data_IF_714059117767
#
_entry.id   IF_714059117767
#
_cell.length_a   1.000
_cell.length_b   1.000
_cell.length_c   1.000
_cell.angle_alpha   90.00
_cell.angle_beta   90.00
_cell.angle_gamma   90.00
#
_symmetry.space_group_name_H-M   'P 1'
#
loop_
_entity.id
_entity.type
_entity.pdbx_description
1 polymer ?
#
# COMPACT_ATOMS: atom_id res chain seq x y z
N UNK A 1 20.28 -8.98 0.88
CA UNK A 1 18.76 -9.60 0.61
C UNK A 1 18.48 -11.01 1.30
N UNK A 2 19.29 -11.96 1.30
CA UNK A 2 19.13 -13.53 2.45
C UNK A 2 18.93 -12.94 4.13
N UNK A 3 19.81 -12.25 4.38
CA UNK A 3 19.92 -11.29 5.56
C UNK A 3 17.97 -10.77 5.90
N UNK A 4 18.14 -10.18 5.22
CA UNK A 4 16.62 -9.42 5.44
C UNK A 4 15.58 -10.56 5.60
N UNK A 5 15.47 -11.42 4.51
CA UNK A 5 14.15 -12.54 4.64
C UNK A 5 14.91 -13.53 5.34
N UNK A 6 16.14 -13.83 5.91
CA UNK A 6 16.06 -14.77 7.24
C UNK A 6 15.61 -13.96 8.47
N UNK A 7 15.90 -12.35 8.61
CA UNK A 7 14.87 -11.87 9.70
C UNK A 7 14.03 -11.99 9.98
N UNK A 8 12.82 -11.94 8.52
CA UNK A 8 11.89 -11.45 8.19
C UNK A 8 11.22 -13.06 8.71
N UNK A 9 11.98 -14.43 8.07
CA UNK A 9 11.12 -15.26 8.64
C UNK A 9 11.69 -16.00 9.95
N UNK A 10 12.64 -15.26 10.66
CA UNK A 10 12.53 -15.11 12.52
C UNK A 10 11.29 -14.49 13.08
N UNK A 11 10.73 -13.72 12.69
CA UNK A 11 9.34 -13.33 13.06
C UNK A 11 8.22 -13.92 13.00
N UNK A 12 8.36 -15.00 12.23
CA UNK A 12 7.07 -16.10 12.37
C UNK A 12 5.84 -15.85 11.50
N UNK A 13 5.01 -16.29 10.61
CA UNK A 13 3.59 -15.67 10.34
C UNK A 13 2.64 -15.81 11.19
N UNK A 14 1.89 -14.74 11.05
CA UNK A 14 1.01 -14.60 12.60
C UNK A 14 -0.11 -15.01 11.74
N UNK A 15 -0.15 -16.49 12.13
CA UNK A 15 -1.68 -17.44 12.96
C UNK A 15 -2.78 -16.74 13.75
N UNK A 16 -2.48 -16.24 14.35
CA UNK A 16 -3.49 -15.75 16.17
C UNK A 16 -4.61 -14.87 15.75
N UNK A 17 -4.90 -14.48 14.18
CA UNK A 17 -6.47 -13.72 14.18
C UNK A 17 -6.19 -12.30 14.57
N UNK A 18 -5.06 -12.06 15.58
CA UNK A 18 -5.16 -10.88 15.92
C UNK A 18 -4.02 -9.66 15.31
N UNK A 19 -4.31 -8.37 14.98
CA UNK A 19 -3.24 -7.51 14.56
C UNK A 19 -2.59 -7.01 15.28
N UNK A 20 -1.53 -7.14 15.45
CA UNK A 20 -0.63 -6.61 16.39
C UNK A 20 0.19 -4.63 16.12
N UNK A 21 0.17 -4.81 14.40
CA UNK A 21 0.94 -3.47 14.20
C UNK A 21 -0.31 -2.34 13.45
N UNK A 22 -0.25 -1.13 12.66
CA UNK A 22 -1.45 -0.40 12.16
C UNK A 22 -1.01 -1.18 10.67
N UNK A 23 -1.76 -1.22 9.96
CA UNK A 23 -1.28 -2.07 8.62
C UNK A 23 -2.55 -1.08 7.51
N UNK A 24 -2.87 0.00 7.85
CA UNK A 24 -3.41 0.98 7.26
C UNK A 24 -2.69 1.65 6.09
N UNK A 25 -3.15 1.27 4.59
CA UNK A 25 -2.19 1.60 3.83
C UNK A 25 -2.22 3.34 3.14
N UNK A 26 -3.80 3.70 3.38
CA UNK A 26 -3.60 5.42 3.33
C UNK A 26 -2.78 6.06 4.43
N UNK A 27 -1.41 6.11 4.19
CA UNK A 27 -0.97 6.91 5.34
C UNK A 27 0.49 6.95 4.45
N UNK A 28 1.54 8.07 5.09
CA UNK A 28 2.61 8.84 4.49
C UNK A 28 3.62 7.45 4.89
N UNK A 29 4.56 7.59 3.84
CA UNK A 29 6.21 6.32 3.89
C UNK A 29 6.35 6.91 5.29
N UNK A 30 6.90 7.89 6.23
CA UNK A 30 6.93 8.07 7.44
C UNK A 30 6.31 7.15 8.36
N UNK A 31 5.20 6.97 8.08
CA UNK A 31 3.96 6.85 9.00
C UNK A 31 4.51 5.04 8.86
N UNK A 32 4.34 4.72 7.58
CA UNK A 32 4.48 2.98 7.23
C UNK A 32 5.87 2.64 8.05
N UNK A 33 7.04 3.58 7.58
CA UNK A 33 8.47 3.19 8.17
C UNK A 33 8.73 3.33 10.10
N UNK A 34 7.46 3.94 10.37
CA UNK A 34 7.02 4.13 11.85
C UNK A 34 6.84 2.66 12.77
N UNK A 35 5.78 1.68 11.42
CA UNK A 35 5.28 0.63 11.61
C UNK A 35 6.24 -0.28 11.60
N UNK A 36 7.63 0.00 11.05
CA UNK A 36 8.17 -1.02 10.73
C UNK A 36 9.34 -0.68 11.72
N UNK A 37 9.99 0.36 12.11
CA UNK A 37 10.56 0.30 13.47
C UNK A 37 9.76 0.01 14.86
N UNK A 38 8.18 -0.14 15.26
CA UNK A 38 7.53 -0.80 15.51
C UNK A 38 7.84 -2.47 15.69
N UNK A 39 7.83 -3.26 14.50
CA UNK A 39 7.92 -4.24 14.10
C UNK A 39 9.06 -5.11 14.62
N UNK A 40 10.50 -4.05 14.32
CA UNK A 40 11.70 -4.47 15.17
C UNK A 40 11.36 -5.08 16.61
N UNK A 41 11.12 -3.21 17.00
CA UNK A 41 11.19 -3.30 18.53
C UNK A 41 10.15 -4.43 19.13
N UNK A 42 9.12 -4.72 18.69
CA UNK A 42 8.36 -5.33 19.42
C UNK A 42 8.70 -6.96 19.07
N UNK A 43 9.06 -7.19 17.89
CA UNK A 43 9.94 -8.73 17.53
C UNK A 43 8.54 -9.60 17.49
N UNK A 44 7.33 -9.34 17.05
CA UNK A 44 6.20 -9.97 16.89
C UNK A 44 5.99 -10.51 15.76
N UNK A 45 4.89 -11.67 15.71
CA UNK A 45 4.93 -12.38 14.62
C UNK A 45 4.07 -10.94 13.04
N UNK A 46 4.16 -11.84 12.02
CA UNK A 46 3.87 -10.65 11.01
C UNK A 46 3.37 -11.22 9.79
N UNK A 47 2.31 -10.33 9.19
CA UNK A 47 1.60 -11.23 8.10
C UNK A 47 1.68 -10.13 6.89
N UNK A 48 1.37 -10.45 5.71
CA UNK A 48 2.06 -10.44 4.73
C UNK A 48 2.20 -8.63 4.15
N UNK A 49 1.66 -7.80 4.55
CA UNK A 49 1.61 -6.28 4.30
C UNK A 49 2.68 -5.86 5.27
N UNK A 50 2.47 -6.11 6.71
CA UNK A 50 3.68 -5.75 7.58
C UNK A 50 4.71 -6.24 6.97
N UNK A 51 4.79 -7.71 6.36
CA UNK A 51 6.43 -7.85 6.25
C UNK A 51 6.76 -6.83 4.99
N UNK A 52 5.78 -6.04 3.91
CA UNK A 52 6.37 -5.60 2.52
C UNK A 52 6.66 -4.08 3.59
N UNK A 53 5.97 -3.56 4.32
CA UNK A 53 6.90 -2.20 5.43
C UNK A 53 8.30 -2.30 6.11
N UNK A 54 8.34 -3.63 6.46
CA UNK A 54 9.64 -4.24 6.88
C UNK A 54 10.71 -4.26 6.22
N UNK A 55 10.41 -4.60 5.04
CA UNK A 55 11.50 -4.68 3.44
C UNK A 55 11.19 -3.85 3.30
N UNK A 56 10.35 -2.58 2.89
CA UNK A 56 11.10 -1.35 2.25
C UNK A 56 11.39 -0.46 3.53
N UNK A 57 11.78 -0.94 4.61
CA UNK A 57 12.15 0.25 5.29
C UNK A 57 13.60 -0.78 5.68
N UNK A 58 13.85 -1.84 5.75
CA UNK A 58 15.42 -2.41 5.82
C UNK A 58 15.90 -2.17 4.61
N UNK A 59 15.61 -2.05 3.23
CA UNK A 59 16.01 -1.36 2.12
C UNK A 59 16.02 -0.18 1.50
N UNK A 60 15.72 0.87 2.51
CA UNK A 60 15.42 2.11 1.77
C UNK A 60 17.02 2.82 2.22
N UNK A 61 17.76 2.10 2.72
CA UNK A 61 19.26 2.52 2.94
C UNK A 61 19.23 3.96 4.21
N UNK A 62 18.57 3.80 5.30
CA UNK A 62 18.66 4.71 5.92
C UNK A 62 19.69 5.94 6.00
N UNK A 63 20.14 7.20 6.36
CA UNK A 63 20.90 8.02 6.85
C UNK A 63 21.99 7.34 7.95
N UNK A 64 23.46 7.15 7.74
CA UNK A 64 24.03 6.36 8.97
C UNK A 64 24.69 4.76 8.52
N UNK A 65 24.37 4.14 7.23
CA UNK A 65 25.35 3.29 7.30
C UNK A 65 26.85 3.56 6.49
N UNK A 66 27.40 4.42 7.28
CA UNK A 66 28.89 5.10 6.12
C UNK A 66 29.47 3.63 5.52
N UNK A 67 29.51 3.68 4.23
CA UNK A 67 29.94 3.05 3.22
C UNK A 67 29.39 2.14 2.08
N UNK A 68 28.00 2.18 2.38
CA UNK A 68 27.36 1.21 1.63
C UNK A 68 26.03 2.14 0.27
N UNK A 69 26.86 2.82 -0.65
CA UNK A 69 26.61 3.24 -1.04
C UNK A 69 25.85 2.52 -2.34
N UNK A 70 25.24 1.20 -2.05
CA UNK A 70 24.86 0.42 -2.94
C UNK A 70 23.35 0.41 -2.75
N UNK A 71 22.70 0.65 -1.55
CA UNK A 71 21.39 0.54 -1.63
C UNK A 71 20.37 1.94 -1.96
N UNK A 72 21.18 2.76 -2.86
CA UNK A 72 19.68 3.70 -3.77
C UNK A 72 19.34 3.22 -5.12
N UNK A 73 20.02 2.47 -5.51
CA UNK A 73 19.52 1.95 -6.73
C UNK A 73 18.09 0.89 -6.88
N UNK A 74 17.80 0.35 -5.94
CA UNK A 74 17.11 -0.90 -6.13
C UNK A 74 15.52 -0.13 -5.33
N UNK A 75 14.86 -0.53 -6.80
CA UNK A 75 13.29 -0.67 -6.79
C UNK A 75 12.36 -1.29 -6.03
N UNK A 76 11.65 -1.04 -5.17
CA UNK A 76 10.94 -1.58 -3.97
C UNK A 76 9.37 -1.79 -4.34
N UNK A 77 8.94 -1.86 -5.02
CA UNK A 77 7.77 -2.62 -5.87
C UNK A 77 6.76 -3.68 -5.12
N UNK A 78 5.51 -2.66 -4.60
CA UNK A 78 4.42 -3.75 -4.05
C UNK A 78 3.99 -3.83 -4.86
N UNK A 79 3.46 -5.46 -4.90
CA UNK A 79 3.12 -6.53 -6.10
C UNK A 79 1.95 -7.15 -5.41
N UNK A 80 0.53 -6.73 -5.55
CA UNK A 80 -0.44 -7.60 -4.76
C UNK A 80 -1.37 -8.59 -5.80
N UNK A 81 -1.66 -9.82 -4.89
CA UNK A 81 -1.89 -10.51 -6.18
C UNK A 81 -3.72 -11.02 -5.41
N UNK A 82 -4.52 -10.60 -6.33
CA UNK A 82 -6.25 -11.72 -6.29
C UNK A 82 -6.31 -13.29 -6.35
N UNK A 83 -6.32 -13.89 -5.77
CA UNK A 83 -6.42 -15.29 -6.39
C UNK A 83 -7.88 -15.65 -6.15
N UNK A 84 -7.84 -16.91 -6.36
CA UNK A 84 -9.25 -18.16 -6.05
C UNK A 84 -8.87 -19.65 -5.83
N UNK A 85 -9.46 -19.98 -5.16
CA UNK A 85 -9.45 -21.33 -4.39
C UNK A 85 -10.76 -21.92 -3.86
N UNK A 86 -11.16 -23.28 -4.29
CA UNK A 86 -12.41 -23.36 -3.72
C UNK A 86 -13.63 -22.76 -3.77
N UNK A 87 -13.27 -21.93 -4.69
CA UNK A 87 -14.87 -20.44 -4.61
C UNK A 87 -14.55 -19.89 -3.98
N UNK A 88 -13.52 -19.07 -3.12
CA UNK A 88 -13.37 -18.40 -2.10
C UNK A 88 -12.15 -17.70 -1.93
N UNK A 89 -11.81 -15.70 -2.65
CA UNK A 89 -11.08 -15.16 -2.83
C UNK A 89 -10.13 -15.15 -1.83
N UNK A 90 -8.81 -14.90 -2.29
CA UNK A 90 -7.70 -14.62 -1.42
C UNK A 90 -7.23 -13.40 -1.86
N UNK A 91 -6.17 -12.91 -0.73
CA UNK A 91 -5.44 -11.80 -0.92
C UNK A 91 -4.00 -12.19 -0.43
N UNK A 92 -2.84 -11.35 -1.38
CA UNK A 92 -1.52 -11.77 -0.65
C UNK A 92 -0.71 -10.06 -1.96
N UNK A 93 0.28 -9.99 -0.93
CA UNK A 93 1.39 -8.69 -1.47
C UNK A 93 2.51 -9.15 -0.98
N UNK A 94 3.30 -8.88 -1.77
CA UNK A 94 4.78 -9.02 -1.69
C UNK A 94 5.46 -7.55 -1.75
N UNK A 95 6.77 -7.60 -1.42
CA UNK A 95 7.62 -6.47 -2.35
C UNK A 95 8.81 -6.98 -3.37
N UNK A 96 8.29 -6.69 -4.52
CA UNK A 96 9.56 -7.02 -5.33
C UNK A 96 10.80 -6.13 -5.14
N UNK A 97 11.75 -6.64 -4.91
CA UNK A 97 12.86 -6.16 -5.19
C UNK A 97 13.99 -6.86 -5.47
N UNK A 98 15.21 -5.99 -6.81
CA UNK A 98 15.92 -6.80 -7.92
C UNK A 98 15.52 -7.92 -8.50
N UNK A 99 14.66 -8.38 -9.65
CA UNK A 99 14.26 -9.03 -10.38
C UNK A 99 14.79 -8.71 -11.72
N UNK A 100 15.16 -9.29 -12.74
CA UNK A 100 15.30 -9.40 -13.62
C UNK A 100 14.25 -8.79 -14.91
N UNK A 101 12.98 -9.18 -14.84
CA UNK A 101 12.15 -8.61 -15.26
C UNK A 101 10.88 -8.87 -14.81
N UNK A 102 9.83 -7.66 -14.75
CA UNK A 102 8.37 -7.53 -13.75
C UNK A 102 7.71 -9.13 -13.80
N UNK A 103 7.21 -9.60 -15.59
CA UNK A 103 6.78 -10.53 -15.88
C UNK A 103 7.32 -11.37 -15.44
N UNK A 104 8.71 -12.35 -15.42
CA UNK A 104 9.10 -13.40 -15.26
C UNK A 104 9.05 -13.60 -13.34
N UNK A 105 9.07 -12.17 -12.68
CA UNK A 105 9.07 -12.58 -10.96
C UNK A 105 7.13 -12.48 -11.01
N UNK A 106 6.39 -12.45 -11.43
CA UNK A 106 4.79 -12.17 -11.22
C UNK A 106 4.62 -13.85 -12.18
N UNK A 107 5.17 -14.48 -13.03
CA UNK A 107 5.33 -15.30 -14.03
C UNK A 107 5.84 -16.77 -12.73
N UNK A 108 6.28 -16.44 -12.24
CA UNK A 108 6.93 -17.45 -11.14
C UNK A 108 5.68 -17.12 -9.78
N UNK A 109 5.55 -16.20 -9.55
CA UNK A 109 4.28 -16.61 -8.41
C UNK A 109 3.16 -17.35 -8.95
N UNK A 110 2.59 -17.01 -10.31
CA UNK A 110 1.40 -17.38 -10.77
C UNK A 110 1.79 -19.23 -10.67
N UNK A 111 2.98 -19.70 -11.18
CA UNK A 111 3.18 -21.12 -11.21
C UNK A 111 2.89 -21.57 -9.62
N UNK A 112 3.97 -20.58 -8.85
CA UNK A 112 3.25 -21.33 -7.15
C UNK A 112 1.99 -21.24 -6.35
N UNK A 113 1.30 -20.23 -7.32
CA UNK A 113 -0.17 -20.48 -6.37
C UNK A 113 -0.75 -21.67 -7.38
N UNK A 114 -0.73 -21.87 -8.45
CA UNK A 114 -1.44 -22.96 -9.17
C UNK A 114 -0.62 -24.20 -8.83
N UNK A 115 0.60 -24.61 -8.46
CA UNK A 115 1.03 -25.43 -7.85
C UNK A 115 0.38 -25.41 -6.20
N UNK A 116 -0.30 -24.80 -5.41
CA UNK A 116 -1.07 -25.33 -4.29
C UNK A 116 -2.71 -24.75 -4.66
N UNK A 117 -3.04 -25.04 -6.06
CA UNK A 117 -4.52 -24.47 -6.29
C UNK A 117 -5.12 -23.29 -6.05
N UNK A 118 -4.51 -22.47 -6.46
CA UNK A 118 -5.19 -21.21 -6.61
C UNK A 118 -5.00 -20.65 -7.82
N UNK A 119 -6.59 -19.86 -8.12
CA UNK A 119 -6.71 -19.39 -9.99
C UNK A 119 -5.88 -17.65 -9.34
N UNK A 120 -5.03 -17.52 -10.19
CA UNK A 120 -4.26 -15.97 -9.79
C UNK A 120 -5.53 -15.22 -10.90
N UNK A 121 -6.10 -14.47 -10.61
CA UNK A 121 -7.43 -13.50 -10.96
C UNK A 121 -6.67 -12.23 -11.17
N UNK A 122 -5.99 -11.50 -10.39
CA UNK A 122 -5.72 -9.86 -10.78
C UNK A 122 -4.36 -10.00 -10.07
N UNK A 123 -3.53 -9.26 -10.74
CA UNK A 123 -1.80 -8.49 -10.00
C UNK A 123 -2.56 -6.86 -10.42
N UNK A 124 -1.75 -6.20 -9.13
CA UNK A 124 -1.68 -5.13 -8.98
C UNK A 124 -0.53 -4.44 -8.50
N UNK A 125 0.02 -3.44 -9.21
CA UNK A 125 1.39 -3.45 -8.91
C UNK A 125 1.61 -1.34 -8.92
N UNK A 126 2.13 -1.19 -7.68
CA UNK A 126 2.18 0.08 -7.34
C UNK A 126 3.17 0.41 -7.76
N UNK A 127 3.89 1.86 -7.27
CA UNK A 127 4.92 2.78 -7.71
C UNK A 127 6.04 2.03 -6.30
N UNK A 128 7.39 2.25 -6.78
CA UNK A 128 8.43 1.89 -6.02
C UNK A 128 8.31 2.78 -4.90
N UNK A 129 8.37 2.34 -3.71
CA UNK A 129 8.61 3.23 -2.50
C UNK A 129 10.04 3.93 -2.32
N UNK A 130 9.67 5.31 -1.76
CA UNK A 130 10.61 6.20 -1.78
C UNK A 130 11.79 5.80 -1.00
N UNK A 131 13.03 6.05 -1.00
CA UNK A 131 13.83 5.83 -0.43
C UNK A 131 13.90 6.74 1.21
N UNK A 132 13.66 8.02 0.92
CA UNK A 132 13.51 9.00 1.67
C UNK A 132 12.26 8.41 2.75
N UNK A 133 13.26 8.13 4.06
CA UNK A 133 12.08 7.08 5.07
C UNK A 133 11.66 8.47 5.76
N UNK A 134 11.59 9.48 5.59
CA UNK A 134 10.69 10.78 6.35
C UNK A 134 9.84 11.59 5.11
N UNK A 135 9.93 10.86 4.02
CA UNK A 135 8.68 10.96 3.81
C UNK A 135 7.59 11.04 3.77
N UNK A 136 6.21 12.55 3.60
CA UNK A 136 5.48 12.71 4.16
C UNK A 136 4.38 12.19 2.71
N UNK A 137 4.64 11.96 1.63
CA UNK A 137 4.32 10.91 0.26
C UNK A 137 3.33 10.06 0.71
N UNK A 138 2.51 9.40 -0.32
CA UNK A 138 1.65 7.93 0.47
C UNK A 138 2.22 6.93 -0.76
N UNK A 139 2.09 5.96 -0.32
CA UNK A 139 2.07 4.63 -1.32
C UNK A 139 1.63 4.79 -2.30
N UNK A 140 2.00 4.83 -3.46
CA UNK A 140 0.86 4.37 -4.70
C UNK A 140 0.81 2.93 -5.05
N UNK A 141 -0.03 2.21 -4.05
CA UNK A 141 0.00 0.75 -3.96
C UNK A 141 -0.52 -0.09 -5.56
N UNK A 142 -1.30 0.53 -6.15
CA UNK A 142 -2.32 -0.25 -6.96
C UNK A 142 -2.65 0.37 -8.58
N UNK A 143 -1.55 1.05 -8.90
CA UNK A 143 -1.35 1.82 -10.04
C UNK A 143 -1.75 1.18 -11.20
N UNK A 144 -1.09 -0.05 -11.68
CA UNK A 144 -1.35 -1.10 -12.59
C UNK A 144 -2.23 -2.00 -12.36
N UNK A 145 -3.39 -2.69 -12.55
CA UNK A 145 -4.28 -3.43 -12.39
C UNK A 145 -4.61 -4.30 -13.68
N UNK A 146 -4.43 -5.67 -13.71
CA UNK A 146 -4.19 -6.27 -14.79
C UNK A 146 -5.19 -7.53 -14.26
N UNK A 147 -6.08 -7.97 -15.07
CA UNK A 147 -6.95 -9.03 -15.02
C UNK A 147 -6.20 -10.27 -15.81
N UNK A 148 -5.38 -11.19 -14.83
CA UNK A 148 -4.84 -12.50 -15.43
C UNK A 148 -5.72 -13.70 -16.33
N UNK A 149 -7.04 -13.54 -15.59
CA UNK A 149 -7.92 -14.30 -15.84
C UNK A 149 -9.01 -14.49 -17.20
N UNK A 150 -8.44 -13.37 -17.98
CA UNK A 150 -8.89 -13.14 -19.25
C UNK A 150 -7.66 -12.51 -20.38
N UNK A 151 -6.26 -12.57 -20.22
CA UNK A 151 -5.65 -11.70 -20.88
C UNK A 151 -4.33 -12.98 -21.10
N UNK A 152 -4.24 -13.95 -22.39
CA UNK A 152 -2.81 -14.10 -22.60
C UNK A 152 -1.82 -13.89 -21.88
N UNK A 153 -0.37 -14.37 -21.39
CA UNK A 153 0.15 -14.19 -20.58
C UNK A 153 1.19 -13.29 -21.07
N UNK A 154 1.56 -13.58 -22.37
CA UNK A 154 2.50 -12.86 -23.17
C UNK A 154 2.40 -10.97 -23.16
N UNK A 155 0.75 -10.82 -23.42
CA UNK A 155 -0.22 -9.76 -23.40
C UNK A 155 0.19 -9.29 -21.52
N UNK A 156 0.02 -10.02 -21.11
CA UNK A 156 -0.13 -9.47 -19.61
C UNK A 156 1.84 -9.15 -19.09
N UNK A 157 2.83 -10.10 -19.75
CA UNK A 157 4.14 -9.36 -19.28
C UNK A 157 4.44 -8.67 -20.11
N UNK A 158 4.31 -8.35 -21.22
CA UNK A 158 4.31 -7.07 -22.19
C UNK A 158 4.11 -5.62 -21.45
N UNK A 159 2.91 -5.68 -20.34
CA UNK A 159 2.45 -4.38 -19.79
C UNK A 159 2.82 -4.35 -18.60
N UNK A 160 3.62 -5.28 -17.63
CA UNK A 160 4.42 -5.41 -16.53
C UNK A 160 5.67 -5.00 -16.21
N UNK A 161 6.59 -5.37 -17.82
CA UNK A 161 7.28 -4.59 -18.43
C UNK A 161 7.43 -3.34 -18.53
N UNK A 162 6.65 -3.41 -19.64
CA UNK A 162 6.11 -1.73 -20.01
C UNK A 162 6.30 -0.50 -18.91
N UNK A 163 5.81 -0.87 -17.67
CA UNK A 163 5.40 -0.40 -17.00
C UNK A 163 6.85 -0.15 -15.81
N UNK A 164 7.53 -1.39 -15.45
CA UNK A 164 8.64 -0.64 -15.00
C UNK A 164 9.56 0.12 -15.62
N UNK A 165 9.54 0.17 -17.33
CA UNK A 165 10.22 0.52 -17.71
C UNK A 165 10.09 2.47 -17.51
N UNK A 166 9.01 2.72 -17.73
CA UNK A 166 7.88 4.00 -17.59
C UNK A 166 7.39 4.32 -16.17
N UNK A 167 7.65 4.08 -15.10
CA UNK A 167 7.11 4.22 -13.93
C UNK A 167 7.62 5.68 -13.09
N UNK A 168 8.95 6.17 -13.87
CA UNK A 168 9.66 7.14 -13.32
C UNK A 168 8.63 7.98 -14.04
N UNK A 169 8.42 8.40 -15.14
CA UNK A 169 7.78 9.34 -16.12
C UNK A 169 6.44 9.53 -14.95
N UNK A 170 5.62 8.46 -15.23
CA UNK A 170 4.64 8.49 -14.75
C UNK A 170 4.16 8.93 -13.28
N UNK A 171 5.39 8.69 -12.62
CA UNK A 171 5.29 9.11 -11.19
C UNK A 171 5.54 10.69 -10.99
N UNK A 172 6.74 10.86 -11.64
CA UNK A 172 7.20 12.46 -12.24
C UNK A 172 5.83 13.48 -12.32
N UNK A 173 4.98 12.43 -13.12
CA UNK A 173 3.86 13.32 -14.22
C UNK A 173 2.67 13.43 -12.83
N UNK A 174 2.81 12.37 -11.98
CA UNK A 174 1.69 12.13 -10.72
C UNK A 174 1.82 13.28 -9.83
N UNK A 175 3.03 13.29 -9.41
CA UNK A 175 3.74 14.66 -8.30
C UNK A 175 3.45 16.00 -9.01
N UNK A 176 3.43 15.93 -10.25
CA UNK A 176 3.30 17.74 -10.78
C UNK A 176 2.13 17.98 -10.70
N UNK A 177 1.05 16.86 -11.40
CA UNK A 177 -0.56 17.24 -11.85
C UNK A 177 -1.43 16.87 -10.80
N UNK A 178 -1.11 15.64 -10.05
CA UNK A 178 -2.22 15.20 -9.03
C UNK A 178 -2.90 13.84 -9.68
N UNK A 179 -2.67 13.66 -10.71
CA UNK A 179 -3.30 12.45 -11.57
C UNK A 179 -2.49 11.73 -11.98
N UNK A 180 -2.85 10.41 -12.96
CA UNK A 180 -1.91 9.74 -14.01
C UNK A 180 -1.87 10.52 -15.40
N UNK A 181 -1.26 10.80 -16.43
CA UNK A 181 -1.07 11.11 -17.53
C UNK A 181 -2.66 10.97 -18.71
N UNK A 182 -3.05 11.33 -19.04
CA UNK A 182 -4.46 10.85 -19.81
C UNK A 182 -3.95 9.61 -21.23
N UNK A 183 -2.76 9.45 -21.32
CA UNK A 183 -1.98 8.62 -22.21
C UNK A 183 -2.22 7.08 -21.21
N UNK A 184 -2.26 7.18 -20.17
CA UNK A 184 -2.14 5.85 -19.83
C UNK A 184 -2.62 4.88 -19.99
N UNK A 185 -4.30 5.39 -19.70
CA UNK A 185 -5.01 4.19 -20.47
C UNK A 185 -4.84 3.80 -21.98
N UNK A 186 -4.32 4.45 -22.88
CA UNK A 186 -3.95 3.90 -24.18
C UNK A 186 -2.65 3.19 -24.01
N UNK A 187 -1.39 3.45 -22.87
CA UNK A 187 -0.24 3.06 -23.00
C UNK A 187 -0.24 1.69 -21.98
N UNK A 188 -1.57 1.66 -21.16
CA UNK A 188 -1.25 0.16 -20.50
C UNK A 188 -3.36 -0.44 -20.54
N UNK A 189 -3.88 -0.69 -22.07
CA UNK A 189 -4.89 -1.20 -22.50
C UNK A 189 -5.73 -2.63 -21.76
N UNK A 190 -4.34 -3.24 -20.54
CA UNK A 190 -4.82 -4.21 -19.77
C UNK A 190 -5.20 -3.64 -18.21
N UNK A 191 -4.85 -2.31 -17.91
CA UNK A 191 -5.33 -1.80 -16.98
C UNK A 191 -6.73 -1.36 -16.58
N UNK A 192 -7.17 -1.87 -15.60
CA UNK A 192 -8.52 -1.74 -15.50
C UNK A 192 -8.39 -1.29 -13.86
N UNK A 193 -9.34 -0.02 -14.02
CA UNK A 193 -9.39 0.69 -12.65
C UNK A 193 -10.24 -0.14 -11.64
N UNK A 194 -10.02 0.00 -10.09
CA UNK A 194 -11.07 -0.50 -9.17
C UNK A 194 -12.41 0.30 -9.47
N UNK A 195 -13.46 -0.97 -9.58
CA UNK A 195 -14.94 -0.21 -9.73
C UNK A 195 -15.04 0.48 -8.73
N UNK A 196 -14.86 1.53 -8.50
CA UNK A 196 -15.32 2.47 -7.43
C UNK A 196 -16.83 2.28 -6.83
N UNK A 197 -16.67 1.95 -6.12
CA UNK A 197 -18.24 1.66 -4.99
C UNK A 197 -18.94 3.39 -4.82
N UNK A 198 -20.32 2.83 -5.46
CA UNK A 198 -21.35 3.58 -5.39
C UNK A 198 -21.80 4.25 -4.42
N UNK A 199 -21.08 4.27 -3.17
CA UNK A 199 -21.40 5.15 -2.10
C UNK A 199 -19.89 5.76 -1.52
N UNK A 200 -19.07 6.70 -2.43
CA UNK A 200 -18.68 8.10 -1.56
C UNK A 200 -18.71 8.72 -3.11
N UNK A 201 -19.92 9.70 -2.88
CA UNK A 201 -19.85 11.02 -3.78
C UNK A 201 -18.53 11.54 -3.50
N UNK A 202 -18.09 12.18 -4.56
CA UNK A 202 -16.75 13.16 -4.87
C UNK A 202 -16.95 14.26 -3.64
N UNK A 203 -16.34 14.20 -2.64
CA UNK A 203 -15.46 15.58 -1.94
C UNK A 203 -15.17 16.66 -2.57
N UNK A 204 -16.15 17.09 -3.34
CA UNK A 204 -15.51 18.80 -4.04
C UNK A 204 -14.49 19.05 -3.38
N UNK A 205 -13.24 18.99 -3.78
CA UNK A 205 -12.10 20.01 -3.35
C UNK A 205 -12.11 20.85 -3.78
N UNK A 206 -12.39 21.89 -2.68
CA UNK A 206 -12.20 23.44 -3.37
C UNK A 206 -10.93 23.43 -3.25
N UNK A 207 -10.71 24.53 -4.25
CA UNK A 207 -9.24 25.04 -4.50
C UNK A 207 -9.06 26.06 -3.16
N UNK A 208 -7.57 25.78 -2.46
CA UNK A 208 -7.80 26.92 -1.39
C UNK A 208 -7.61 27.94 -1.88
N UNK A 209 -8.48 29.15 -1.26
CA UNK A 209 -8.33 30.35 -1.28
C UNK A 209 -7.28 30.73 -0.40
N UNK A 210 -6.32 31.56 -1.57
CA UNK A 210 -4.97 32.52 -1.08
C UNK A 210 -5.58 33.12 0.64
N UNK A 211 -4.85 33.45 1.78
CA UNK A 211 -5.03 34.20 2.96
C UNK A 211 -3.88 35.17 2.56
N UNK A 212 -4.78 36.25 2.26
CA UNK A 212 -4.79 37.70 2.37
C UNK A 212 -5.46 38.57 2.25
N UNK A 213 -5.36 39.46 3.59
CA UNK A 213 -6.48 40.41 3.53
C UNK A 213 -7.97 40.27 3.67
N UNK A 214 -8.67 40.51 5.39
CA UNK A 214 -9.17 41.75 5.81
C UNK A 214 -9.37 41.97 7.04
N UNK A 215 -8.90 42.89 8.30
CA UNK A 215 -9.71 43.28 8.98
C UNK A 215 -11.09 42.94 9.78
N UNK A 216 -11.30 42.53 10.84
CA UNK A 216 -12.14 43.44 11.60
C UNK A 216 -13.81 43.51 11.55
N UNK A 217 -14.49 42.45 12.45
CA UNK A 217 -15.78 43.19 13.04
C UNK A 217 -15.87 42.28 14.12
N UNK A 218 -15.89 42.78 15.36
CA UNK A 218 -16.54 41.84 16.90
C UNK A 218 -17.76 42.31 16.76
N UNK A 219 -18.72 40.87 16.80
CA UNK A 219 -20.03 41.61 17.65
C UNK A 219 -20.18 39.86 19.04
N UNK A 220 -20.47 40.36 19.83
CA UNK A 220 -20.97 38.89 21.15
C UNK A 220 -22.19 38.81 21.50
N UNK A 221 -22.42 37.49 21.32
CA UNK A 221 -23.18 36.82 22.29
C UNK A 221 -23.31 35.64 22.87
N UNK A 222 -23.67 34.92 23.98
CA UNK A 222 -23.31 34.13 24.59
C UNK A 222 -24.48 33.01 24.68
N UNK A 223 -23.72 31.66 24.55
CA UNK A 223 -23.66 30.31 25.46
C UNK A 223 -25.73 29.92 25.99
N UNK A 224 -25.60 28.76 25.43
CA UNK A 224 -26.25 27.47 25.82
C UNK A 224 -26.05 26.15 25.98
N UNK A 225 -25.13 25.87 27.36
CA UNK A 225 -25.17 24.66 27.49
C UNK A 225 -26.04 23.45 27.48
N UNK A 226 -25.34 22.70 26.98
CA UNK A 226 -26.55 21.66 26.95
C UNK A 226 -25.90 20.79 28.07
N UNK A 227 -26.89 20.05 29.13
CA UNK A 227 -26.36 19.22 29.97
C UNK A 227 -26.52 18.03 29.82
N UNK A 228 -25.74 17.03 29.89
CA UNK A 228 -25.91 15.73 29.71
C UNK A 228 -26.38 14.66 30.91
N UNK A 229 -27.55 14.26 30.64
CA UNK A 229 -28.03 13.04 31.56
C UNK A 229 -27.38 11.61 31.53
N UNK A 230 -26.57 11.11 32.33
CA UNK A 230 -25.92 10.31 32.97
C UNK A 230 -26.78 9.17 33.21
N UNK A 231 -27.46 7.96 32.32
CA UNK A 231 -27.96 6.92 32.46
C UNK A 231 -27.49 6.07 33.29
N UNK A 232 -27.36 5.68 34.69
CA UNK A 232 -26.30 4.73 35.33
C UNK A 232 -26.91 3.33 34.66
N UNK A 233 -26.29 2.45 34.37
CA UNK A 233 -26.70 0.94 34.05
C UNK A 233 -26.65 0.25 35.62
N UNK A 234 -27.62 -0.14 36.21
CA UNK A 234 -27.37 -1.64 37.09
C UNK A 234 -27.16 -2.99 36.74
N UNK A 235 -26.59 -4.33 37.02
CA UNK A 235 -26.41 -5.62 36.80
C UNK A 235 -27.68 -6.58 37.65
N UNK A 236 -28.97 -6.50 37.04
CA UNK A 236 -29.14 -7.84 37.68
C UNK A 236 -28.81 -8.92 37.49
N UNK A 237 -28.40 -9.42 39.07
CA UNK A 237 -27.79 -10.91 39.35
C UNK A 237 -29.10 -11.96 39.02
N UNK A 238 -28.43 -13.00 38.62
CA UNK A 238 -29.12 -14.44 38.24
C UNK A 238 -28.27 -15.72 38.98
N UNK A 239 -28.99 -15.95 40.12
CA UNK A 239 -28.70 -16.93 40.79
C UNK A 239 -29.77 -18.19 40.50
N UNK A 240 -29.25 -19.55 40.21
CA UNK A 240 -29.81 -20.66 39.72
C UNK A 240 -31.54 -21.15 39.91
#
# INVERSE_FOLDING_TARGET
MAAIQTYMNALEYNYTGKMYFDVSKNRSHKSIYGTAKDIIHDALPIQCLEAVFLAAYLTAGGPEYEGATFNHQIDRIPISFKTSSGGTTFRHIVLAIKHQSLSDLVGNFVEQYTAVCHDVIKVYVGFPFSHDIHSTERVEWRVLNIKLSIHPWDNVAAQLDLFTREYSELMSHLHRVGDLPDSFADKFPLHKPPKRSTLSSPSRRHPRASVYEMHASWTTHPSRRRRYHHRTWSPKRRRL
#
